data_IF_436849491315
#
_entry.id   IF_436849491315
#
_cell.length_a   1.000
_cell.length_b   1.000
_cell.length_c   1.000
_cell.angle_alpha   90.00
_cell.angle_beta   90.00
_cell.angle_gamma   90.00
#
_symmetry.space_group_name_H-M   'P 1'
#
loop_
_entity.id
_entity.type
_entity.pdbx_description
1 polymer ?
#
# COMPACT_ATOMS: atom_id res chain seq x y z
N UNK A 1 50.32 -24.58 -43.84
CA UNK A 1 49.42 -24.90 -42.65
C UNK A 1 48.65 -24.17 -41.92
N UNK A 2 47.75 -24.07 -41.69
CA UNK A 2 46.41 -23.21 -41.20
C UNK A 2 46.22 -23.17 -39.80
N UNK A 3 47.00 -22.07 -38.65
CA UNK A 3 46.44 -22.45 -37.21
C UNK A 3 45.06 -21.67 -37.31
N UNK A 4 43.98 -22.42 -37.21
CA UNK A 4 42.55 -21.45 -36.78
C UNK A 4 42.56 -21.09 -35.15
N UNK A 5 42.42 -19.43 -35.46
CA UNK A 5 42.46 -19.00 -34.41
C UNK A 5 40.98 -18.70 -33.80
N UNK A 6 40.54 -19.71 -32.61
CA UNK A 6 39.23 -20.31 -31.63
C UNK A 6 38.98 -19.01 -31.10
N UNK A 7 38.36 -17.97 -31.26
CA UNK A 7 37.47 -17.09 -30.75
C UNK A 7 36.45 -17.46 -29.73
N UNK A 8 36.52 -18.10 -28.38
CA UNK A 8 35.04 -18.34 -27.83
C UNK A 8 34.22 -16.87 -27.69
N UNK A 9 33.52 -16.34 -28.22
CA UNK A 9 32.67 -15.69 -27.69
C UNK A 9 31.61 -15.82 -27.29
N UNK A 10 31.53 -15.99 -25.73
CA UNK A 10 30.75 -16.17 -24.67
C UNK A 10 29.47 -15.73 -25.03
N UNK A 11 28.81 -15.17 -25.71
CA UNK A 11 27.14 -14.53 -26.20
C UNK A 11 26.31 -14.79 -24.83
N UNK A 12 26.82 -14.14 -23.60
CA UNK A 12 25.61 -14.21 -22.12
C UNK A 12 24.11 -13.55 -22.69
N UNK A 13 23.52 -14.59 -22.80
CA UNK A 13 21.98 -14.35 -23.21
C UNK A 13 21.54 -13.54 -21.34
N UNK A 14 21.67 -12.74 -21.78
CA UNK A 14 20.92 -11.88 -20.24
C UNK A 14 19.06 -12.22 -20.43
N UNK A 15 18.67 -13.64 -20.11
CA UNK A 15 17.27 -13.50 -19.79
C UNK A 15 16.91 -12.31 -19.14
N UNK A 16 16.39 -11.57 -19.98
CA UNK A 16 15.16 -10.37 -19.41
C UNK A 16 14.20 -11.17 -18.78
N UNK A 17 14.22 -11.27 -17.33
CA UNK A 17 12.77 -11.80 -16.47
C UNK A 17 11.76 -10.25 -16.07
N UNK A 18 11.05 -9.95 -17.50
CA UNK A 18 9.65 -9.36 -17.49
C UNK A 18 8.97 -9.85 -16.13
N UNK A 19 9.25 -9.36 -14.84
CA UNK A 19 8.14 -9.32 -14.03
C UNK A 19 7.32 -8.63 -13.92
N UNK A 20 6.06 -9.13 -14.15
CA UNK A 20 4.90 -8.10 -14.09
C UNK A 20 4.40 -8.01 -12.75
N UNK A 21 4.66 -6.52 -11.85
CA UNK A 21 4.03 -6.48 -10.39
C UNK A 21 2.70 -6.67 -10.65
N UNK A 22 1.94 -7.54 -9.52
CA UNK A 22 0.57 -7.94 -9.42
C UNK A 22 0.01 -6.61 -9.16
N UNK A 23 -1.32 -6.64 -9.94
CA UNK A 23 -1.81 -5.61 -9.50
C UNK A 23 -2.89 -5.59 -8.49
N UNK A 24 -2.51 -4.33 -7.28
CA UNK A 24 -2.93 -4.22 -6.04
C UNK A 24 -4.47 -4.35 -5.27
N UNK A 25 -5.30 -4.65 -6.27
CA UNK A 25 -6.59 -5.34 -6.42
C UNK A 25 -6.69 -6.11 -7.10
N UNK A 26 -5.88 -7.66 -7.77
CA UNK A 26 -6.28 -8.43 -7.93
C UNK A 26 -6.92 -9.44 -7.00
N UNK A 27 -8.14 -10.25 -7.30
CA UNK A 27 -8.57 -10.83 -5.98
C UNK A 27 -7.79 -12.26 -5.57
N UNK A 28 -6.40 -12.55 -6.28
CA UNK A 28 -6.12 -13.58 -6.34
C UNK A 28 -4.44 -13.98 -5.30
N UNK A 29 -4.65 -12.22 -4.87
CA UNK A 29 -3.22 -12.02 -3.86
C UNK A 29 -3.07 -11.01 -3.09
N UNK A 30 -2.62 -11.46 -1.77
CA UNK A 30 -2.93 -10.21 -0.52
C UNK A 30 -1.07 -9.79 -0.72
N UNK A 31 -1.88 -7.97 -1.20
CA UNK A 31 -0.93 -7.34 -1.31
C UNK A 31 0.15 -6.86 0.29
N UNK A 32 1.30 -6.85 0.28
CA UNK A 32 2.30 -6.53 0.96
C UNK A 32 2.38 -5.33 1.61
N UNK A 33 2.37 -4.43 2.35
CA UNK A 33 2.17 -2.95 2.69
C UNK A 33 3.08 -2.95 3.46
N UNK A 34 4.62 -2.03 3.62
CA UNK A 34 5.39 -1.77 4.28
C UNK A 34 5.49 -0.23 4.57
N UNK A 35 5.52 0.17 5.93
CA UNK A 35 5.27 1.39 6.24
C UNK A 35 6.79 1.74 6.76
N UNK A 36 7.65 2.69 6.69
CA UNK A 36 8.99 3.13 7.35
C UNK A 36 8.96 4.46 7.90
N UNK A 37 8.75 4.45 9.95
CA UNK A 37 8.99 5.93 10.13
C UNK A 37 10.52 5.61 10.54
N UNK A 38 11.16 7.01 10.81
CA UNK A 38 12.68 7.69 11.17
C UNK A 38 11.87 7.32 12.73
N UNK A 39 10.67 8.17 13.13
CA UNK A 39 10.79 8.08 14.10
C UNK A 39 10.35 7.25 15.00
N UNK A 40 11.20 6.59 15.84
CA UNK A 40 10.64 5.93 16.83
C UNK A 40 9.63 5.37 17.28
N UNK A 41 8.88 6.87 17.83
CA UNK A 41 7.71 7.04 18.78
C UNK A 41 6.74 7.62 17.88
N UNK A 42 6.79 6.68 16.46
CA UNK A 42 5.73 7.45 15.58
C UNK A 42 4.09 7.40 15.80
N UNK A 43 3.40 6.10 16.34
CA UNK A 43 2.39 5.55 16.99
C UNK A 43 1.82 6.97 17.92
N UNK A 44 2.59 7.07 19.07
CA UNK A 44 2.49 8.21 19.40
C UNK A 44 2.31 9.96 19.11
N UNK A 45 3.18 10.19 17.92
CA UNK A 45 3.03 11.07 17.28
C UNK A 45 1.44 11.00 16.49
N UNK A 46 1.24 9.74 15.84
CA UNK A 46 -0.13 10.10 15.25
C UNK A 46 -1.12 10.03 16.19
N UNK A 47 -1.29 9.32 17.50
CA UNK A 47 -2.29 9.89 18.47
C UNK A 47 -2.67 10.62 18.48
N UNK A 48 -1.29 11.76 19.30
CA UNK A 48 -1.38 12.87 19.26
C UNK A 48 -2.17 13.97 18.12
N UNK A 49 -1.69 13.78 17.07
CA UNK A 49 -2.11 14.47 15.92
C UNK A 49 -3.81 14.14 15.60
N UNK A 50 -4.08 12.63 15.87
CA UNK A 50 -5.82 12.21 15.91
C UNK A 50 -6.00 13.19 17.00
N UNK A 51 -5.72 12.79 18.16
CA UNK A 51 -6.42 13.32 19.94
C UNK A 51 -6.75 15.27 19.63
N UNK A 52 -5.98 15.75 18.90
CA UNK A 52 -5.79 17.14 18.39
C UNK A 52 -6.84 17.40 17.72
N UNK A 53 -7.01 16.48 16.64
CA UNK A 53 -7.93 16.81 15.61
C UNK A 53 -7.29 17.10 14.40
N UNK A 54 -5.46 17.27 14.11
CA UNK A 54 -5.38 17.82 12.88
C UNK A 54 -5.50 16.49 12.08
N UNK A 55 -5.20 17.49 11.02
CA UNK A 55 -5.14 16.71 9.26
C UNK A 55 -3.98 16.48 9.02
N UNK A 56 -2.85 16.90 9.84
CA UNK A 56 -1.68 16.52 9.71
C UNK A 56 -0.94 15.49 9.00
N UNK A 57 -0.14 14.83 8.91
CA UNK A 57 0.30 13.94 8.22
C UNK A 57 1.78 13.45 8.99
N UNK A 58 2.52 12.48 9.41
CA UNK A 58 3.74 12.02 9.62
C UNK A 58 4.19 11.56 8.60
N UNK A 59 5.64 12.14 8.30
CA UNK A 59 6.19 11.27 7.18
C UNK A 59 6.50 10.46 7.11
N UNK A 60 7.01 9.53 6.19
CA UNK A 60 7.18 8.53 6.24
C UNK A 60 7.82 7.85 4.53
N UNK A 61 8.38 6.71 4.46
CA UNK A 61 8.53 5.74 3.34
C UNK A 61 7.68 4.71 3.62
N UNK A 62 7.49 4.04 2.06
CA UNK A 62 6.57 2.82 2.11
C UNK A 62 6.83 1.95 0.74
N UNK A 63 6.66 0.49 1.35
CA UNK A 63 6.97 -0.05 0.15
C UNK A 63 5.64 -0.79 -0.24
N UNK A 64 5.18 -1.18 -1.10
CA UNK A 64 4.11 -2.15 -1.59
C UNK A 64 4.69 -3.31 -2.79
N UNK A 65 4.40 -4.17 -1.94
CA UNK A 65 4.72 -5.62 -2.98
C UNK A 65 6.03 -5.19 -3.99
N UNK A 66 6.87 -4.68 -2.51
CA UNK A 66 8.62 -4.70 -2.88
C UNK A 66 9.04 -3.35 -3.94
N UNK A 67 7.82 -2.92 -4.27
CA UNK A 67 7.80 -1.52 -5.15
C UNK A 67 8.11 0.09 -3.82
N UNK A 68 9.11 0.55 -3.94
CA UNK A 68 9.30 1.73 -2.85
C UNK A 68 8.83 2.79 -3.33
N UNK A 69 8.30 3.56 -2.07
CA UNK A 69 7.96 5.30 -2.33
C UNK A 69 8.80 6.01 -1.14
N UNK A 70 9.19 7.21 -1.29
CA UNK A 70 9.51 7.70 -0.35
C UNK A 70 8.72 9.06 0.04
N UNK A 71 9.04 9.55 1.42
CA UNK A 71 8.46 10.83 1.52
C UNK A 71 6.64 11.04 1.45
N UNK A 72 6.71 10.26 1.69
CA UNK A 72 4.78 9.76 2.13
C UNK A 72 4.85 10.32 3.20
N UNK A 73 2.90 11.17 3.33
CA UNK A 73 2.47 11.49 4.08
C UNK A 73 1.41 10.26 4.77
N UNK A 74 1.48 10.18 6.10
CA UNK A 74 0.51 8.70 6.95
C UNK A 74 -0.20 9.62 7.62
N UNK A 75 -1.05 9.16 8.14
CA UNK A 75 -1.96 9.19 9.01
C UNK A 75 -3.25 8.49 9.56
N UNK A 76 -3.53 8.06 10.83
CA UNK A 76 -5.05 7.83 10.93
C UNK A 76 -6.29 8.54 10.55
N UNK A 77 -6.92 7.61 10.03
CA UNK A 77 -8.53 7.59 9.46
C UNK A 77 -9.86 7.19 10.21
N UNK A 78 -10.32 7.75 10.22
CA UNK A 78 -12.14 7.59 10.72
C UNK A 78 -12.23 8.29 11.94
N UNK A 79 -13.23 7.35 12.76
CA UNK A 79 -13.79 7.98 14.16
C UNK A 79 -14.26 6.90 14.62
N UNK A 80 -14.95 5.82 14.75
CA UNK A 80 -14.88 4.86 16.05
C UNK A 80 -14.41 3.86 15.73
N UNK A 81 -13.24 3.70 14.49
CA UNK A 81 -12.05 2.08 14.27
C UNK A 81 -11.13 2.97 14.78
N UNK A 82 -10.75 3.77 15.19
CA UNK A 82 -9.09 5.02 15.52
C UNK A 82 -9.52 4.80 17.21
N UNK A 83 -8.53 4.45 18.23
CA UNK A 83 -8.06 4.43 19.21
C UNK A 83 -6.61 4.69 20.09
N UNK A 84 -6.29 5.25 20.56
CA UNK A 84 -4.99 5.24 21.35
C UNK A 84 -3.91 3.90 21.81
N UNK A 85 -5.65 3.28 22.29
CA UNK A 85 -5.23 2.12 23.01
C UNK A 85 -5.07 0.85 22.06
N UNK A 86 -5.00 1.29 21.01
CA UNK A 86 -5.28 0.49 19.70
C UNK A 86 -3.61 -0.20 18.83
N UNK A 87 -3.54 -1.20 19.15
CA UNK A 87 -2.73 -1.33 18.03
C UNK A 87 -2.61 -1.82 16.59
N UNK A 88 -3.88 -1.72 16.36
CA UNK A 88 -4.35 -1.69 14.60
C UNK A 88 -5.05 -0.97 14.57
N UNK A 89 -4.58 0.56 14.19
CA UNK A 89 -5.24 1.74 13.67
C UNK A 89 -5.37 1.89 12.49
N UNK A 90 -6.59 1.96 11.52
CA UNK A 90 -6.59 2.73 10.67
C UNK A 90 -5.95 3.80 10.02
N UNK A 91 -4.90 3.74 8.43
CA UNK A 91 -4.64 4.64 7.60
C UNK A 91 -5.21 5.03 6.85
N UNK A 92 -4.71 6.69 6.41
CA UNK A 92 -4.51 7.11 5.30
C UNK A 92 -3.44 7.44 4.32
N UNK A 93 -2.58 6.72 3.76
CA UNK A 93 -1.46 7.22 3.07
C UNK A 93 -1.89 8.21 1.87
N UNK A 94 -0.94 9.16 1.99
CA UNK A 94 -0.96 10.19 0.49
C UNK A 94 0.48 9.86 0.11
N UNK A 95 0.75 9.18 -1.17
CA UNK A 95 1.73 9.14 -1.76
C UNK A 95 2.55 10.42 -2.67
N UNK A 96 1.77 10.88 -3.20
CA UNK A 96 2.03 12.43 -3.89
C UNK A 96 2.18 13.50 -2.76
N UNK A 97 2.39 12.95 -1.50
CA UNK A 97 2.60 14.09 -0.13
C UNK A 97 3.96 14.96 -0.48
N UNK A 98 4.85 15.09 -0.81
CA UNK A 98 5.91 15.44 -0.74
C UNK A 98 6.95 15.68 -2.33
N UNK A 99 6.61 14.34 -2.88
CA UNK A 99 6.94 14.02 -4.09
C UNK A 99 6.00 13.77 -5.40
N UNK A 100 5.66 15.42 -6.24
CA UNK A 100 5.17 15.71 -6.90
C UNK A 100 4.72 14.58 -7.91
N UNK A 101 3.24 13.77 -8.12
CA UNK A 101 2.75 13.06 -9.08
C UNK A 101 3.17 11.50 -8.87
N UNK A 102 3.99 10.90 -7.71
CA UNK A 102 3.89 10.10 -7.28
C UNK A 102 3.05 9.33 -7.11
N UNK A 103 2.71 7.75 -7.58
CA UNK A 103 1.59 7.29 -7.37
C UNK A 103 2.00 5.51 -7.51
N UNK A 104 0.97 4.65 -7.24
CA UNK A 104 0.82 3.50 -7.99
C UNK A 104 -0.31 2.74 -8.45
N UNK A 105 -0.24 2.19 -9.80
CA UNK A 105 -0.70 1.67 -10.41
C UNK A 105 -1.73 2.96 -11.22
N UNK A 106 -1.56 4.47 -10.84
CA UNK A 106 -2.67 5.79 -10.92
C UNK A 106 -3.06 6.04 -9.89
N UNK A 107 -3.03 5.29 -8.69
CA UNK A 107 -3.25 5.89 -7.18
C UNK A 107 -2.57 6.50 -6.51
N UNK A 108 -2.96 7.83 -6.03
CA UNK A 108 -1.99 8.87 -5.29
C UNK A 108 -2.33 8.55 -3.99
N UNK A 109 -3.61 7.97 -3.75
CA UNK A 109 -3.71 7.39 -2.03
C UNK A 109 -4.06 6.34 -1.52
N UNK A 110 -4.19 5.78 -0.48
CA UNK A 110 -3.89 4.60 0.04
C UNK A 110 -5.19 4.59 0.93
N UNK A 111 -6.17 3.60 1.59
CA UNK A 111 -6.53 3.79 2.64
C UNK A 111 -6.47 2.30 3.14
N UNK A 112 -6.14 2.13 4.56
CA UNK A 112 -6.12 1.12 5.22
C UNK A 112 -7.24 0.83 6.39
N UNK A 113 -8.10 0.03 6.12
CA UNK A 113 -8.88 -0.26 7.41
C UNK A 113 -8.81 -1.07 7.88
N UNK A 114 -8.83 -0.90 9.45
CA UNK A 114 -8.56 -2.12 10.41
C UNK A 114 -9.36 -3.12 10.60
N UNK A 115 -10.87 -2.96 9.83
CA UNK A 115 -11.97 -3.98 9.73
C UNK A 115 -12.47 -4.71 11.05
N UNK A 116 -12.32 -3.68 12.08
CA UNK A 116 -12.64 -4.17 13.10
C UNK A 116 -14.32 -4.25 13.86
N UNK A 117 -14.65 -3.57 12.83
CA UNK A 117 -16.29 -4.07 12.94
C UNK A 117 -17.07 -5.56 12.37
N UNK A 118 -16.11 -5.88 11.35
CA UNK A 118 -16.27 -7.01 10.48
C UNK A 118 -15.85 -8.08 11.07
N UNK A 119 -15.75 -9.05 11.83
CA UNK A 119 -15.66 -10.50 12.13
C UNK A 119 -14.76 -11.26 10.78
N UNK A 120 -15.56 -11.10 10.07
CA UNK A 120 -15.38 -12.10 8.84
C UNK A 120 -14.28 -11.78 7.85
N UNK A 121 -13.94 -10.16 8.15
CA UNK A 121 -13.06 -9.44 7.01
C UNK A 121 -13.74 -9.25 5.71
N UNK A 122 -14.46 -9.75 5.10
CA UNK A 122 -14.65 -10.23 3.91
C UNK A 122 -16.04 -9.04 3.29
N UNK A 123 -16.54 -8.54 4.35
CA UNK A 123 -17.91 -7.62 3.62
C UNK A 123 -17.08 -6.54 3.19
N UNK A 124 -16.34 -5.88 3.28
CA UNK A 124 -16.16 -4.28 2.54
C UNK A 124 -15.88 -5.03 1.00
N UNK A 125 -14.43 -6.19 0.95
CA UNK A 125 -14.23 -6.25 -0.46
C UNK A 125 -14.84 -7.25 -1.48
N UNK A 126 -15.90 -8.03 -0.45
CA UNK A 126 -17.07 -8.78 -1.48
C UNK A 126 -17.98 -7.36 -1.65
N UNK A 127 -18.56 -6.85 -0.83
CA UNK A 127 -19.89 -5.91 -1.45
C UNK A 127 -19.55 -4.71 -2.44
N UNK A 128 -17.77 -4.38 -2.71
CA UNK A 128 -17.06 -3.85 -3.44
C UNK A 128 -17.48 -4.57 -5.00
N UNK A 129 -16.62 -5.52 -4.76
CA UNK A 129 -16.65 -6.58 -6.10
C UNK A 129 -18.05 -7.21 -6.78
N UNK A 130 -19.16 -7.38 -5.63
CA UNK A 130 -20.77 -7.63 -6.26
C UNK A 130 -21.04 -6.36 -6.71
N UNK A 131 -20.57 -5.05 -6.18
CA UNK A 131 -21.56 -3.59 -6.65
C UNK A 131 -20.64 -3.41 -7.80
N UNK A 132 -18.92 -3.77 -8.31
CA UNK A 132 -18.30 -3.62 -9.38
C UNK A 132 -18.91 -4.21 -10.59
N UNK A 133 -20.21 -5.21 -10.52
CA UNK A 133 -20.55 -5.71 -11.66
C UNK A 133 -21.64 -5.36 -12.33
N UNK A 134 -22.31 -4.50 -11.37
CA UNK A 134 -23.66 -3.43 -11.48
C UNK A 134 -23.65 -1.83 -11.34
N UNK A 135 -22.65 -1.41 -10.87
CA UNK A 135 -22.13 0.19 -11.00
C UNK A 135 -21.35 0.10 -10.94
N UNK A 136 -20.27 1.32 -11.15
CA UNK A 136 -19.37 1.80 -10.75
C UNK A 136 -19.34 2.02 -9.32
N UNK A 137 -18.39 1.70 -8.49
CA UNK A 137 -17.94 1.62 -7.44
C UNK A 137 -16.22 1.53 -6.81
N UNK A 138 -16.01 1.23 -5.65
CA UNK A 138 -14.35 1.28 -5.72
C UNK A 138 -13.77 0.02 -5.61
N UNK A 139 -12.79 0.15 -5.92
CA UNK A 139 -11.90 -0.89 -5.67
C UNK A 139 -11.69 -1.49 -4.13
N UNK A 140 -11.60 -3.01 -4.02
CA UNK A 140 -10.70 -3.43 -2.62
C UNK A 140 -9.96 -4.66 -2.39
N UNK A 141 -9.20 -4.96 -1.51
CA UNK A 141 -8.44 -5.75 -1.69
C UNK A 141 -8.21 -6.27 0.01
N UNK A 142 -6.95 -7.03 0.40
CA UNK A 142 -6.26 -7.26 1.17
C UNK A 142 -5.51 -7.44 1.42
N UNK A 143 -5.04 -6.60 2.40
CA UNK A 143 -3.18 -6.93 2.42
C UNK A 143 -2.56 -6.82 4.08
N UNK A 144 -1.65 -7.64 4.09
CA UNK A 144 -0.43 -7.39 5.42
C UNK A 144 0.09 -6.05 5.39
N UNK A 145 0.07 -5.96 6.41
CA UNK A 145 0.60 -4.06 6.83
C UNK A 145 2.22 -4.32 7.98
N UNK A 146 2.94 -3.69 7.44
CA UNK A 146 4.38 -3.73 8.53
C UNK A 146 4.42 -2.56 8.68
N UNK A 147 4.52 -2.13 10.00
CA UNK A 147 5.92 -0.75 10.19
C UNK A 147 6.89 -1.38 11.20
N UNK A 148 7.87 -0.57 10.40
CA UNK A 148 8.92 -0.91 10.58
C UNK A 148 9.97 -2.74 10.89
N UNK A 149 9.55 -3.54 9.47
CA UNK A 149 8.98 -4.70 9.71
C UNK A 149 8.50 -5.43 10.20
N UNK A 150 7.52 -5.22 11.50
CA UNK A 150 6.85 -5.48 12.47
C UNK A 150 5.50 -5.67 11.82
N UNK A 151 4.66 -6.99 11.79
CA UNK A 151 3.44 -7.05 11.79
C UNK A 151 2.86 -6.31 12.50
N UNK A 152 1.63 -5.38 11.45
CA UNK A 152 0.41 -5.05 12.69
C UNK A 152 -0.95 -5.97 12.13
N UNK A 153 -0.79 -6.18 10.98
CA UNK A 153 -1.91 -7.24 10.63
C UNK A 153 -2.27 -7.75 9.38
N UNK A 154 -3.65 -7.77 9.36
CA UNK A 154 -4.28 -8.22 7.83
C UNK A 154 -4.99 -6.47 7.90
N UNK A 155 -5.17 -5.76 6.89
CA UNK A 155 -5.81 -4.86 6.39
C UNK A 155 -6.93 -4.74 5.44
N UNK A 156 -8.11 -4.06 4.98
CA UNK A 156 -9.22 -4.07 3.91
C UNK A 156 -8.12 -2.89 3.26
N UNK A 157 -7.62 -3.03 1.98
CA UNK A 157 -6.74 -1.68 0.99
C UNK A 157 -8.12 -1.32 0.26
N UNK A 158 -8.10 -0.32 -0.06
CA UNK A 158 -9.51 0.28 -0.68
C UNK A 158 -8.94 1.97 -1.40
N UNK A 159 -9.50 2.01 -2.30
CA UNK A 159 -9.46 3.28 -3.19
C UNK A 159 -10.12 4.02 -3.47
N UNK A 160 -10.64 5.40 -3.40
CA UNK A 160 -11.89 6.11 -3.69
C UNK A 160 -12.09 5.75 -5.15
N UNK A 161 -13.16 5.36 -5.75
CA UNK A 161 -13.96 5.91 -6.83
C UNK A 161 -12.99 7.02 -8.09
N UNK A 162 -13.47 7.97 -7.06
CA UNK A 162 -13.12 9.53 -7.86
C UNK A 162 -12.04 9.24 -8.76
N UNK A 163 -11.09 8.62 -8.63
CA UNK A 163 -9.74 8.92 -9.22
C UNK A 163 -10.04 8.16 -10.71
N UNK A 164 -11.07 7.36 -10.60
CA UNK A 164 -10.64 6.46 -11.95
C UNK A 164 -11.72 7.06 -13.45
N UNK A 165 -12.21 8.62 -13.61
CA UNK A 165 -12.75 9.13 -14.18
C UNK A 165 -12.15 10.79 -15.06
N UNK A 166 -10.86 11.04 -14.25
CA UNK A 166 -9.63 11.41 -14.54
C UNK A 166 -9.07 11.25 -16.38
#
# INVERSE_FOLDING_TARGET
>A
MKKALVIWSAMLLSFSQNTSAQSLYSDSSIAEIRIYFTESNWDAILDSLYVDGLEERLMGSLSIDGMPYDSVGIRYKGYSSVSVNRIKNPFNIKLDYVINDQNHQGYDKIKLSNVIQDPSFVREVLSYEIARKYMPASQANFSNVYINDTLIGLYTVSISFGVLFK
#
